data_IF_606238264126
#
_entry.id   IF_606238264126
#
_cell.length_a   1.000
_cell.length_b   1.000
_cell.length_c   1.000
_cell.angle_alpha   90.00
_cell.angle_beta   90.00
_cell.angle_gamma   90.00
#
_symmetry.space_group_name_H-M   'P 1'
#
loop_
_entity.id
_entity.type
_entity.pdbx_description
1 polymer ?
#
# COMPACT_ATOMS: atom_id res chain seq x y z
N UNK A 1 51.63 36.19 -30.85
CA UNK A 1 50.56 35.01 -31.60
C UNK A 1 50.89 33.56 -30.55
N UNK A 2 51.07 34.48 -29.82
CA UNK A 2 50.53 32.64 -28.33
C UNK A 2 49.57 32.66 -28.02
N UNK A 3 48.45 33.77 -27.95
CA UNK A 3 47.26 33.49 -27.15
C UNK A 3 45.94 32.64 -28.36
N UNK A 4 46.63 32.67 -29.42
CA UNK A 4 45.58 31.56 -30.54
C UNK A 4 46.10 30.35 -29.89
N UNK A 5 47.10 30.31 -29.94
CA UNK A 5 47.27 28.48 -29.93
C UNK A 5 46.82 27.63 -28.36
N UNK A 6 46.72 29.20 -27.48
CA UNK A 6 46.28 28.42 -25.98
C UNK A 6 45.17 28.31 -26.05
N UNK A 7 44.00 28.37 -26.72
CA UNK A 7 42.83 28.73 -27.22
C UNK A 7 42.26 27.17 -28.10
N UNK A 8 43.49 26.88 -28.61
CA UNK A 8 42.62 25.92 -29.43
C UNK A 8 42.92 24.92 -28.83
N UNK A 9 44.09 24.75 -27.87
CA UNK A 9 44.57 23.38 -27.31
C UNK A 9 43.38 23.11 -26.07
N UNK A 10 43.13 24.26 -25.44
CA UNK A 10 41.91 23.77 -24.43
C UNK A 10 40.72 23.36 -24.60
N UNK A 11 39.85 24.21 -25.91
CA UNK A 11 38.96 23.71 -26.56
C UNK A 11 39.19 22.03 -27.21
N UNK A 12 40.21 21.65 -27.69
CA UNK A 12 40.65 20.19 -27.75
C UNK A 12 40.44 19.57 -27.00
N UNK A 13 40.84 19.61 -25.80
CA UNK A 13 41.02 18.58 -24.43
C UNK A 13 39.42 18.81 -24.34
N UNK A 14 38.68 20.05 -23.75
CA UNK A 14 37.48 20.25 -23.60
C UNK A 14 36.46 19.00 -24.23
N UNK A 15 36.39 18.93 -25.81
CA UNK A 15 35.67 18.16 -26.74
C UNK A 15 36.37 16.81 -26.83
N UNK A 16 37.85 16.44 -26.40
CA UNK A 16 38.09 15.41 -26.47
C UNK A 16 37.49 14.67 -25.12
N UNK A 17 38.12 15.37 -23.68
CA UNK A 17 37.11 15.06 -22.27
C UNK A 17 35.70 14.91 -22.46
N UNK A 18 35.05 15.44 -23.27
CA UNK A 18 33.01 15.17 -23.25
C UNK A 18 33.50 13.88 -24.23
N UNK A 19 33.81 13.87 -25.09
CA UNK A 19 34.22 12.47 -25.78
C UNK A 19 34.24 11.47 -25.58
N UNK A 20 35.22 11.23 -24.19
CA UNK A 20 35.58 9.86 -23.60
C UNK A 20 34.49 10.00 -22.80
N UNK A 21 33.94 10.75 -21.81
CA UNK A 21 32.92 10.82 -20.64
C UNK A 21 31.29 10.40 -21.69
N UNK A 22 31.26 10.72 -22.56
CA UNK A 22 30.10 10.11 -23.85
C UNK A 22 30.20 8.46 -24.07
N UNK A 23 31.46 8.27 -24.40
CA UNK A 23 31.76 6.94 -24.49
C UNK A 23 31.67 6.00 -23.38
N UNK A 24 32.08 6.47 -22.72
CA UNK A 24 32.28 5.82 -21.41
C UNK A 24 30.95 5.69 -21.04
N UNK A 25 29.78 6.22 -20.90
CA UNK A 25 28.27 6.50 -20.82
C UNK A 25 27.73 5.50 -21.89
N UNK A 26 27.63 5.70 -23.26
CA UNK A 26 27.58 4.43 -23.67
C UNK A 26 27.84 3.38 -23.99
N UNK A 27 28.83 3.06 -23.49
CA UNK A 27 29.57 1.57 -23.12
C UNK A 27 28.40 1.16 -22.01
N UNK A 28 28.68 2.10 -20.80
CA UNK A 28 28.05 1.35 -20.00
C UNK A 28 26.88 0.85 -19.46
N UNK A 29 26.24 1.95 -20.51
CA UNK A 29 24.36 1.91 -21.24
C UNK A 29 24.13 0.31 -21.66
N UNK A 30 25.12 0.25 -22.39
CA UNK A 30 25.21 -0.98 -23.62
C UNK A 30 25.59 -2.26 -22.49
N UNK A 31 26.34 -2.34 -21.37
CA UNK A 31 26.46 -3.23 -20.47
C UNK A 31 25.57 -3.35 -19.80
N UNK A 32 23.93 -2.56 -18.81
CA UNK A 32 23.49 -2.50 -18.41
C UNK A 32 22.02 -3.25 -18.85
N UNK A 33 21.93 -3.16 -20.55
CA UNK A 33 20.84 -3.41 -21.11
C UNK A 33 21.19 -4.86 -21.28
N UNK A 34 22.83 -5.70 -21.83
CA UNK A 34 22.96 -6.90 -21.77
C UNK A 34 22.75 -7.92 -20.48
N UNK A 35 22.12 -7.47 -19.79
CA UNK A 35 21.32 -8.41 -18.56
C UNK A 35 20.42 -8.79 -18.46
N UNK A 36 19.21 -7.94 -19.05
CA UNK A 36 17.97 -8.28 -19.42
C UNK A 36 17.57 -10.08 -19.87
N UNK A 37 16.74 -10.78 -18.87
CA UNK A 37 16.86 -11.79 -18.85
C UNK A 37 15.86 -11.90 -19.48
N UNK A 38 15.20 -13.47 -20.65
CA UNK A 38 14.27 -13.73 -21.30
C UNK A 38 13.50 -14.89 -20.75
N UNK A 39 12.30 -14.58 -19.66
CA UNK A 39 11.73 -16.03 -19.68
C UNK A 39 10.93 -16.61 -21.05
N UNK A 40 11.12 -17.77 -20.41
CA UNK A 40 10.67 -18.91 -21.48
C UNK A 40 8.57 -19.18 -20.98
N UNK A 41 8.53 -18.27 -19.91
CA UNK A 41 7.02 -18.22 -19.75
C UNK A 41 6.53 -16.48 -20.11
N UNK A 42 6.75 -16.19 -20.36
CA UNK A 42 6.71 -14.24 -20.94
C UNK A 42 7.14 -14.02 -22.30
N UNK A 43 6.20 -13.31 -23.04
CA UNK A 43 6.37 -12.74 -24.66
C UNK A 43 7.45 -12.20 -24.63
N UNK A 44 8.35 -12.34 -25.51
CA UNK A 44 9.98 -11.32 -25.50
C UNK A 44 9.28 -9.92 -25.65
N UNK A 45 8.57 -9.23 -25.91
CA UNK A 45 8.32 -7.99 -25.71
C UNK A 45 7.85 -7.25 -24.63
N UNK A 46 7.42 -8.54 -23.79
CA UNK A 46 7.24 -8.07 -22.06
C UNK A 46 8.24 -7.73 -21.73
N UNK A 47 8.95 -8.97 -21.79
CA UNK A 47 10.25 -9.36 -20.91
C UNK A 47 10.91 -8.19 -21.37
N UNK A 48 11.36 -7.75 -22.59
CA UNK A 48 12.27 -6.42 -22.71
C UNK A 48 11.76 -5.48 -22.15
N UNK A 49 10.41 -4.76 -22.18
CA UNK A 49 10.08 -3.83 -21.56
C UNK A 49 10.00 -4.00 -20.03
N UNK A 50 9.60 -4.86 -19.08
CA UNK A 50 9.82 -4.89 -17.77
C UNK A 50 11.25 -5.34 -17.52
N UNK A 51 12.23 -5.75 -18.17
CA UNK A 51 13.69 -5.72 -18.06
C UNK A 51 13.97 -4.20 -17.84
N UNK A 52 14.07 -3.41 -18.78
CA UNK A 52 13.86 -1.94 -18.95
C UNK A 52 13.55 -1.09 -18.09
N UNK A 53 12.43 -1.21 -17.93
CA UNK A 53 11.66 -0.67 -16.90
C UNK A 53 12.00 -1.33 -15.46
N UNK A 54 12.76 -2.39 -15.36
CA UNK A 54 13.16 -2.50 -13.83
C UNK A 54 14.65 -2.31 -13.68
N UNK A 55 15.29 -1.91 -15.07
CA UNK A 55 16.77 -0.94 -15.00
C UNK A 55 16.46 0.61 -14.79
N UNK A 56 15.73 0.91 -15.23
CA UNK A 56 14.62 2.10 -14.94
C UNK A 56 14.55 2.61 -13.37
N UNK A 57 13.95 1.75 -12.59
CA UNK A 57 13.46 1.79 -11.33
C UNK A 57 14.46 1.56 -10.23
N UNK A 58 15.36 0.73 -10.68
CA UNK A 58 16.58 0.62 -9.88
C UNK A 58 17.90 1.61 -10.16
N UNK A 59 17.35 2.48 -10.77
CA UNK A 59 18.26 3.69 -10.87
C UNK A 59 19.58 3.20 -11.79
N UNK A 60 19.35 2.22 -12.55
CA UNK A 60 20.66 2.10 -13.50
C UNK A 60 20.56 2.80 -15.17
N UNK A 61 19.54 2.82 -15.12
CA UNK A 61 19.21 4.04 -16.36
C UNK A 61 18.27 5.13 -15.56
N UNK A 62 18.95 6.05 -16.01
CA UNK A 62 18.61 7.71 -15.27
C UNK A 62 17.34 8.51 -16.40
N UNK A 63 16.72 9.27 -15.81
CA UNK A 63 16.30 10.43 -16.93
C UNK A 63 17.26 10.94 -17.43
N UNK A 64 17.20 11.38 -19.26
CA UNK A 64 17.35 11.70 -20.04
C UNK A 64 18.98 10.87 -20.78
N UNK A 65 19.04 9.54 -20.24
CA UNK A 65 19.83 8.42 -20.43
C UNK A 65 19.31 8.07 -22.02
N UNK A 66 19.84 7.70 -22.96
CA UNK A 66 19.29 7.38 -24.33
C UNK A 66 19.44 5.99 -24.32
N UNK A 67 18.32 5.17 -25.12
CA UNK A 67 18.03 4.02 -25.24
C UNK A 67 18.94 3.40 -26.72
N UNK A 68 19.67 2.52 -26.55
CA UNK A 68 20.05 2.08 -28.12
C UNK A 68 18.65 2.22 -28.98
N UNK A 69 18.97 2.23 -30.31
CA UNK A 69 18.45 2.38 -31.42
C UNK A 69 17.27 1.17 -31.55
N UNK A 70 16.33 0.88 -32.44
CA UNK A 70 15.52 -0.63 -32.55
C UNK A 70 16.71 -1.06 -33.22
N UNK A 71 17.44 -1.12 -34.03
CA UNK A 71 18.53 -1.89 -35.03
C UNK A 71 19.56 -2.27 -33.50
N UNK A 72 19.77 -1.66 -32.79
CA UNK A 72 21.22 -1.87 -32.20
C UNK A 72 20.45 -2.75 -30.77
N UNK A 73 19.20 -2.70 -30.27
CA UNK A 73 18.59 -3.22 -29.66
C UNK A 73 18.01 -4.78 -29.83
N UNK A 74 17.69 -4.90 -31.51
CA UNK A 74 17.71 -5.94 -31.68
C UNK A 74 18.37 -6.93 -31.97
N UNK A 75 19.84 -6.03 -32.51
CA UNK A 75 21.38 -7.28 -32.40
C UNK A 75 21.38 -7.63 -30.80
N UNK A 76 21.29 -6.48 -29.69
CA UNK A 76 21.87 -6.63 -28.96
C UNK A 76 21.05 -8.03 -27.62
N UNK A 77 20.00 -8.01 -28.16
CA UNK A 77 18.60 -8.78 -27.32
C UNK A 77 18.97 -10.06 -28.36
N UNK A 78 19.10 -9.95 -29.43
CA UNK A 78 19.12 -11.79 -30.16
C UNK A 78 17.46 -11.54 -30.49
N UNK A 79 16.68 -9.98 -31.05
CA UNK A 79 15.40 -10.70 -31.28
C UNK A 79 15.10 -9.97 -32.61
N UNK A 80 13.15 -9.65 -33.08
CA UNK A 80 13.25 -8.86 -33.96
C UNK A 80 13.04 -7.51 -34.02
N UNK A 81 13.09 -6.82 -34.89
CA UNK A 81 13.29 -4.76 -35.03
C UNK A 81 11.77 -5.11 -34.37
N UNK A 82 10.58 -5.65 -35.15
CA UNK A 82 9.25 -5.46 -34.76
C UNK A 82 8.87 -5.76 -32.63
N UNK A 83 9.80 -6.81 -32.21
CA UNK A 83 9.57 -6.78 -31.22
C UNK A 83 10.21 -5.99 -29.96
N UNK A 84 11.37 -5.57 -30.61
CA UNK A 84 11.60 -3.92 -29.73
C UNK A 84 10.95 -2.56 -29.80
N UNK A 85 10.48 -2.48 -31.35
CA UNK A 85 9.55 -1.30 -31.54
C UNK A 85 8.08 -1.73 -30.62
N UNK A 86 7.55 -2.72 -30.58
CA UNK A 86 6.43 -3.04 -29.77
C UNK A 86 7.01 -2.83 -28.50
N UNK A 87 7.98 -3.21 -27.83
CA UNK A 87 8.63 -3.01 -26.34
C UNK A 87 8.82 -1.08 -26.34
N UNK A 88 9.77 -0.62 -26.88
CA UNK A 88 9.53 0.51 -26.81
C UNK A 88 8.50 1.43 -27.03
N UNK A 89 7.39 0.87 -27.96
CA UNK A 89 5.99 2.03 -27.85
C UNK A 89 5.31 1.33 -26.26
N UNK A 90 5.45 0.26 -25.97
CA UNK A 90 4.62 -0.14 -24.14
C UNK A 90 4.99 1.37 -23.30
N UNK A 91 7.05 1.23 -23.44
CA UNK A 91 7.48 1.90 -22.15
C UNK A 91 7.15 3.10 -22.82
N UNK A 92 6.88 3.95 -24.36
CA UNK A 92 6.33 5.03 -24.25
C UNK A 92 4.90 5.28 -24.21
N UNK A 93 4.01 4.43 -23.97
CA UNK A 93 2.50 4.43 -23.42
C UNK A 93 2.87 4.66 -21.56
N UNK A 94 3.79 3.69 -21.10
CA UNK A 94 4.24 3.72 -19.63
C UNK A 94 4.26 5.36 -18.93
N UNK A 95 5.41 5.96 -20.29
CA UNK A 95 5.82 7.31 -19.70
C UNK A 95 7.26 7.18 -19.22
N UNK A 96 7.92 5.84 -19.28
CA UNK A 96 9.19 5.52 -19.51
C UNK A 96 10.03 6.34 -19.95
N UNK A 97 9.73 6.35 -21.23
CA UNK A 97 10.66 6.46 -22.49
C UNK A 97 9.76 7.51 -23.33
N UNK A 98 10.68 8.18 -24.15
CA UNK A 98 10.10 8.69 -25.20
C UNK A 98 11.19 9.28 -26.26
N UNK A 99 10.76 9.51 -27.21
CA UNK A 99 11.67 9.54 -28.72
C UNK A 99 11.76 11.20 -29.65
N UNK A 100 12.68 11.45 -29.77
CA UNK A 100 12.79 12.36 -31.12
C UNK A 100 13.42 12.38 -32.24
N UNK A 101 13.19 13.21 -33.17
CA UNK A 101 14.36 12.68 -34.29
C UNK A 101 15.66 13.03 -33.85
N UNK A 102 16.00 13.71 -33.18
CA UNK A 102 17.88 13.80 -33.11
C UNK A 102 18.10 13.42 -31.81
N UNK A 103 17.32 12.95 -31.12
CA UNK A 103 18.05 12.42 -29.84
C UNK A 103 17.67 10.69 -29.93
N UNK A 104 16.72 10.25 -30.98
CA UNK A 104 16.33 8.78 -30.47
C UNK A 104 15.88 8.39 -29.31
N UNK A 105 15.77 7.39 -28.89
CA UNK A 105 14.69 7.08 -27.79
C UNK A 105 15.77 7.43 -26.34
N UNK A 106 14.65 8.16 -25.68
CA UNK A 106 15.41 8.19 -24.19
C UNK A 106 14.67 8.13 -22.97
N UNK A 107 15.27 7.75 -22.04
CA UNK A 107 14.33 7.64 -20.53
C UNK A 107 14.04 8.99 -20.13
N UNK A 108 12.46 8.97 -20.37
CA UNK A 108 11.90 10.16 -20.16
C UNK A 108 11.85 10.31 -18.23
N UNK A 109 11.91 11.80 -17.98
CA UNK A 109 11.92 12.17 -16.12
C UNK A 109 11.23 10.94 -15.25
N UNK A 110 11.03 11.46 -13.91
CA UNK A 110 10.58 10.37 -13.37
C UNK A 110 8.78 10.02 -13.77
N UNK A 111 8.68 8.91 -13.53
CA UNK A 111 7.05 8.68 -14.02
C UNK A 111 6.42 8.83 -12.44
N UNK A 112 5.23 9.47 -12.64
CA UNK A 112 5.14 9.64 -11.17
C UNK A 112 3.59 8.92 -11.17
N UNK A 113 4.14 7.46 -11.24
CA UNK A 113 3.07 6.87 -11.29
C UNK A 113 3.21 5.78 -10.45
N UNK A 114 1.82 5.37 -9.74
CA UNK A 114 1.36 5.25 -7.85
C UNK A 114 0.94 4.02 -8.25
N UNK A 115 0.95 2.70 -7.76
CA UNK A 115 0.00 1.71 -7.46
C UNK A 115 -0.05 2.06 -5.86
N UNK A 116 -1.79 1.55 -6.16
CA UNK A 116 -2.16 1.85 -4.41
C UNK A 116 -3.20 0.57 -3.96
N UNK A 117 -2.38 -0.64 -4.02
CA UNK A 117 -3.01 -1.81 -3.69
C UNK A 117 -3.77 -2.03 -2.14
N UNK A 118 -4.56 -1.94 -1.71
CA UNK A 118 -5.74 -2.47 -0.88
C UNK A 118 -6.26 -3.54 -0.85
N UNK A 119 -6.68 -4.65 0.34
CA UNK A 119 -7.35 -4.82 0.55
C UNK A 119 -8.56 -5.34 -0.30
N UNK A 120 -9.77 -4.85 0.49
CA UNK A 120 -10.96 -4.78 0.01
C UNK A 120 -11.61 -3.04 -0.13
N UNK A 121 -12.63 -3.03 -0.78
CA UNK A 121 -13.70 -1.45 -0.59
C UNK A 121 -13.68 -1.68 0.79
N UNK A 122 -14.18 -0.64 1.51
CA UNK A 122 -14.71 0.01 2.38
C UNK A 122 -14.98 1.55 2.43
N UNK A 123 -15.97 1.92 3.33
CA UNK A 123 -15.93 3.92 3.43
C UNK A 123 -14.73 4.60 4.02
N UNK A 124 -14.30 3.42 5.08
CA UNK A 124 -13.07 4.34 5.71
C UNK A 124 -11.62 4.25 4.42
N UNK A 125 -11.47 3.03 4.22
CA UNK A 125 -10.33 2.98 2.65
C UNK A 125 -11.04 3.86 1.63
N UNK A 126 -11.59 4.16 1.23
CA UNK A 126 -12.67 5.58 0.09
C UNK A 126 -11.91 7.01 0.99
N UNK A 127 -12.02 6.70 2.17
CA UNK A 127 -11.31 8.58 3.15
C UNK A 127 -10.27 8.30 2.80
N UNK A 128 -9.81 7.44 3.35
CA UNK A 128 -7.75 6.75 2.57
C UNK A 128 -7.87 7.22 1.44
N UNK A 129 -8.24 6.66 0.04
CA UNK A 129 -7.76 7.40 -0.62
C UNK A 129 -8.23 8.56 -1.31
N UNK A 130 -9.50 9.03 -0.98
CA UNK A 130 -9.56 10.47 -1.15
C UNK A 130 -8.62 11.16 -0.73
N UNK A 131 -8.05 11.20 0.69
CA UNK A 131 -6.74 12.32 1.39
C UNK A 131 -5.59 11.84 0.78
N UNK A 132 -5.43 10.82 0.42
CA UNK A 132 -3.95 10.01 -0.05
C UNK A 132 -4.11 11.11 -1.85
N UNK A 133 -5.36 10.94 -2.77
CA UNK A 133 -5.25 11.45 -4.12
C UNK A 133 -5.23 12.69 -3.70
N UNK A 134 -5.70 13.66 -2.61
CA UNK A 134 -5.68 15.12 -2.93
C UNK A 134 -4.69 15.65 -2.39
N UNK A 135 -3.65 14.90 -1.37
CA UNK A 135 -2.49 15.30 -1.00
C UNK A 135 -1.36 15.19 -1.63
N UNK A 136 -1.60 14.32 -3.30
CA UNK A 136 -0.78 14.70 -4.53
C UNK A 136 -0.28 15.37 -5.54
N UNK A 137 0.72 15.64 -6.07
CA UNK A 137 0.83 16.85 -7.10
C UNK A 137 0.09 16.24 -8.13
N UNK A 138 -0.84 17.45 -9.15
CA UNK A 138 -1.25 17.06 -10.31
C UNK A 138 -0.60 16.23 -11.71
N UNK A 139 0.54 16.32 -11.41
CA UNK A 139 1.25 15.56 -11.96
C UNK A 139 1.39 13.89 -11.82
N UNK A 140 0.81 13.18 -10.28
CA UNK A 140 0.70 11.74 -10.24
C UNK A 140 -0.54 11.53 -10.74
N UNK A 141 -0.60 10.23 -11.24
CA UNK A 141 -1.37 9.23 -11.59
C UNK A 141 -1.40 8.03 -10.27
N UNK A 142 -2.15 7.80 -9.84
CA UNK A 142 -2.39 6.46 -8.92
C UNK A 142 -3.77 5.62 -9.49
N UNK A 143 -2.91 4.40 -9.64
CA UNK A 143 -3.68 3.21 -9.99
C UNK A 143 -4.14 2.21 -8.71
N UNK A 144 -5.52 2.09 -8.12
CA UNK A 144 -5.99 1.87 -7.28
C UNK A 144 -6.61 0.58 -7.37
N UNK A 145 -6.11 -0.20 -6.71
CA UNK A 145 -6.32 -1.82 -7.02
C UNK A 145 -7.02 -2.33 -6.06
N UNK A 146 -7.63 -3.32 -5.72
CA UNK A 146 -8.04 -4.56 -4.37
C UNK A 146 -7.52 -5.96 -4.37
N UNK A 147 -7.03 -6.54 -3.52
CA UNK A 147 -6.80 -7.64 -3.96
C UNK A 147 -7.76 -8.82 -2.81
N UNK A 148 -8.75 -8.13 -2.59
CA UNK A 148 -9.79 -9.24 -1.81
C UNK A 148 -9.17 -9.88 -0.74
N UNK A 149 -8.38 -9.98 -0.29
CA UNK A 149 -7.51 -10.99 0.55
C UNK A 149 -6.90 -11.95 -0.54
N UNK A 150 -7.04 -11.83 -1.19
CA UNK A 150 -6.80 -13.11 -2.22
C UNK A 150 -5.02 -13.45 -2.66
N UNK A 151 -4.47 -14.18 -2.02
CA UNK A 151 -3.09 -14.27 -2.19
C UNK A 151 -2.84 -14.53 -3.44
N UNK A 152 -3.48 -15.28 -4.27
CA UNK A 152 -3.22 -15.48 -5.32
C UNK A 152 -2.71 -14.39 -6.48
N UNK A 153 -4.18 -13.48 -6.03
CA UNK A 153 -4.51 -11.96 -6.78
C UNK A 153 -3.36 -11.28 -6.41
N UNK A 154 -3.25 -11.12 -5.46
CA UNK A 154 -1.87 -10.16 -4.91
C UNK A 154 -0.90 -10.47 -5.37
N UNK A 155 -0.17 -12.08 -5.35
CA UNK A 155 1.35 -12.02 -5.58
C UNK A 155 1.03 -11.90 -7.11
N UNK A 156 -0.37 -12.07 -7.97
CA UNK A 156 -0.34 -11.64 -9.40
C UNK A 156 -0.10 -10.70 -9.51
N UNK A 157 -0.64 -9.77 -8.96
CA UNK A 157 -0.92 -7.88 -9.13
C UNK A 157 0.54 -7.36 -8.78
N UNK A 158 1.29 -7.39 -8.05
CA UNK A 158 2.43 -7.00 -7.23
C UNK A 158 3.29 -7.69 -8.75
N UNK A 159 3.54 -8.98 -8.50
CA UNK A 159 4.84 -9.68 -10.12
C UNK A 159 4.16 -8.87 -11.36
N UNK A 160 3.30 -8.79 -11.74
CA UNK A 160 2.86 -7.90 -13.03
C UNK A 160 2.63 -6.45 -13.04
N UNK A 161 2.91 -5.71 -11.91
CA UNK A 161 3.30 -4.47 -11.56
C UNK A 161 4.39 -4.05 -11.22
N UNK A 162 5.38 -5.03 -11.42
CA UNK A 162 7.20 -4.82 -11.55
C UNK A 162 7.41 -4.07 -12.35
N UNK A 163 8.10 -2.84 -12.26
CA UNK A 163 8.70 -1.53 -13.22
C UNK A 163 7.39 -0.85 -13.86
N UNK A 164 6.26 -1.39 -13.51
CA UNK A 164 5.10 -0.17 -14.03
C UNK A 164 5.09 0.94 -13.64
N UNK A 165 5.58 0.91 -11.87
CA UNK A 165 5.32 2.27 -11.44
C UNK A 165 6.91 3.07 -10.61
N UNK A 166 6.12 3.95 -10.29
CA UNK A 166 7.76 4.73 -9.41
C UNK A 166 7.76 4.26 -8.40
N UNK A 167 6.11 4.21 -7.57
CA UNK A 167 6.06 4.02 -5.98
C UNK A 167 4.85 3.07 -5.99
N UNK A 168 4.88 2.02 -5.05
CA UNK A 168 4.06 0.96 -4.70
C UNK A 168 3.45 1.13 -3.36
N UNK A 169 2.33 1.28 -3.12
CA UNK A 169 1.72 1.64 -1.82
C UNK A 169 0.46 0.49 -1.71
N UNK A 170 1.25 -0.52 -0.68
CA UNK A 170 0.75 -1.35 -0.68
C UNK A 170 -0.17 -1.94 0.95
N UNK A 171 -1.02 -2.74 1.04
CA UNK A 171 -1.69 -3.53 1.99
C UNK A 171 -1.72 -4.76 1.69
N UNK A 172 -1.07 -5.63 3.11
CA UNK A 172 -1.02 -7.11 2.58
C UNK A 172 -2.21 -7.85 2.74
N UNK A 173 -2.36 -9.10 2.51
CA UNK A 173 -3.20 -9.95 1.98
C UNK A 173 -3.54 -11.02 3.58
N UNK A 174 -2.46 -10.57 4.34
CA UNK A 174 -2.33 -11.37 4.90
C UNK A 174 -1.69 -10.87 6.20
N UNK A 175 -2.15 -10.82 7.98
CA UNK A 175 -1.29 -10.07 9.35
C UNK A 175 -0.47 -11.11 9.15
N UNK A 176 -0.05 -12.26 9.00
CA UNK A 176 0.81 -13.32 9.37
C UNK A 176 2.02 -13.35 9.04
N UNK A 177 2.02 -12.87 7.55
CA UNK A 177 3.06 -13.68 6.50
C UNK A 177 3.49 -11.90 5.42
N UNK A 178 4.42 -12.09 5.21
CA UNK A 178 4.93 -10.81 4.46
C UNK A 178 5.16 -11.94 3.13
N UNK A 179 5.21 -11.39 1.74
CA UNK A 179 5.04 -11.66 0.47
C UNK A 179 6.60 -11.49 -0.06
N UNK A 180 7.46 -12.82 -0.71
CA UNK A 180 8.43 -12.89 -1.15
C UNK A 180 8.76 -11.97 -2.55
N UNK A 181 7.38 -11.96 -3.21
CA UNK A 181 7.43 -11.02 -4.03
C UNK A 181 7.72 -9.43 -3.99
N UNK A 182 7.16 -8.80 -2.59
CA UNK A 182 7.82 -7.56 -2.49
C UNK A 182 8.68 -6.72 -2.22
N UNK A 183 9.67 -8.25 -1.72
CA UNK A 183 10.93 -7.61 -1.66
C UNK A 183 11.89 -7.25 -3.02
N UNK A 184 11.78 -7.95 -4.05
CA UNK A 184 11.72 -7.88 -5.54
C UNK A 184 11.68 -6.18 -5.69
N UNK A 185 10.93 -5.42 -5.01
CA UNK A 185 10.79 -3.81 -5.16
C UNK A 185 11.67 -2.90 -4.42
N UNK A 186 12.64 -2.35 -4.75
CA UNK A 186 13.15 -1.52 -3.77
C UNK A 186 12.78 -0.59 -2.97
N UNK A 187 13.10 -0.49 -1.47
CA UNK A 187 12.94 -0.73 -0.28
C UNK A 187 12.46 1.15 -0.49
N UNK A 188 13.20 1.95 -1.02
CA UNK A 188 12.82 3.28 -1.24
C UNK A 188 11.35 3.61 -2.06
N UNK A 189 11.14 2.84 -2.97
CA UNK A 189 9.95 2.86 -3.49
C UNK A 189 8.24 2.29 -3.02
N UNK A 190 9.09 1.46 -1.71
CA UNK A 190 7.62 0.36 -1.61
C UNK A 190 7.11 0.95 -0.30
N UNK A 191 5.87 1.34 0.08
CA UNK A 191 5.60 1.66 1.54
C UNK A 191 4.35 0.72 1.46
N UNK A 192 4.59 -0.18 2.67
CA UNK A 192 3.35 -1.16 3.85
C UNK A 192 2.68 -0.46 4.32
N UNK A 193 1.67 -0.40 3.92
CA UNK A 193 0.35 -0.32 5.04
C UNK A 193 -0.49 -1.16 5.34
N UNK A 194 -0.50 -0.71 6.95
CA UNK A 194 -1.64 -1.61 7.70
C UNK A 194 -1.43 -2.97 7.77
N UNK A 195 0.31 -3.63 7.72
CA UNK A 195 1.13 -4.73 8.00
C UNK A 195 0.79 -5.29 9.54
N UNK A 196 0.57 -6.27 9.51
CA UNK A 196 0.45 -6.83 10.84
C UNK A 196 1.79 -6.74 11.31
N UNK A 197 1.81 -7.77 12.54
CA UNK A 197 3.15 -7.63 13.63
C UNK A 197 4.11 -8.84 13.48
N UNK A 198 4.67 -8.62 11.64
CA UNK A 198 5.98 -9.02 11.87
C UNK A 198 7.01 -8.23 11.37
N UNK A 199 8.57 -8.78 11.16
CA UNK A 199 9.58 -7.96 11.10
C UNK A 199 9.36 -7.05 9.53
N UNK A 200 9.36 -6.21 9.76
CA UNK A 200 8.65 -5.23 8.23
C UNK A 200 10.34 -4.84 7.53
N UNK A 201 11.55 -5.30 8.43
CA UNK A 201 12.73 -4.79 7.84
C UNK A 201 13.22 -3.48 7.26
N UNK A 202 14.11 -3.41 6.43
CA UNK A 202 14.52 -1.71 6.28
C UNK A 202 13.06 -0.80 5.14
N UNK A 203 12.01 -1.55 5.15
CA UNK A 203 10.82 -1.30 4.37
C UNK A 203 10.08 -0.35 5.02
N UNK A 204 9.57 1.26 4.63
CA UNK A 204 8.72 1.93 5.29
C UNK A 204 7.49 1.48 4.94
N UNK A 205 7.11 1.72 6.78
CA UNK A 205 5.14 1.45 6.93
C UNK A 205 4.32 2.28 7.97
N UNK A 206 3.16 2.45 7.50
CA UNK A 206 2.52 2.73 8.04
C UNK A 206 0.89 2.03 8.64
N UNK A 207 1.42 1.87 9.91
CA UNK A 207 0.35 0.42 10.48
C UNK A 207 -0.56 1.17 11.32
N UNK A 208 -1.82 0.27 11.70
CA UNK A 208 -2.22 0.41 13.01
C UNK A 208 -1.69 -0.47 14.01
N UNK A 209 -1.90 -0.15 14.95
CA UNK A 209 -1.37 -0.82 16.37
C UNK A 209 -2.73 -1.39 17.04
N UNK A 210 -2.70 -2.96 16.62
CA UNK A 210 -3.42 -3.94 16.46
C UNK A 210 -3.62 -4.56 17.83
N UNK A 211 -2.59 -4.37 19.22
CA UNK A 211 -2.07 -4.39 20.52
C UNK A 211 -2.66 -3.79 21.57
N UNK A 212 -1.47 -3.16 22.34
CA UNK A 212 -1.51 -2.67 23.23
C UNK A 212 -2.09 -1.21 23.19
N UNK A 213 -2.56 -0.35 21.84
CA UNK A 213 -3.20 0.55 21.88
C UNK A 213 -4.24 0.05 21.60
N UNK A 214 -5.02 -1.19 21.32
CA UNK A 214 -6.51 -1.49 21.21
C UNK A 214 -6.87 -2.17 22.98
N UNK A 215 -5.96 -2.05 23.34
CA UNK A 215 -6.00 -2.57 24.91
C UNK A 215 -6.37 -0.89 25.91
N UNK A 216 -5.39 -0.04 25.15
CA UNK A 216 -5.80 0.89 25.93
C UNK A 216 -6.76 2.11 25.44
N UNK A 217 -7.62 1.77 24.58
CA UNK A 217 -8.99 2.27 24.21
C UNK A 217 -9.79 1.35 25.07
N UNK A 218 -9.78 0.39 25.26
CA UNK A 218 -10.57 -0.10 26.12
C UNK A 218 -10.38 0.26 27.57
N UNK A 219 -9.32 0.45 28.24
CA UNK A 219 -8.64 1.12 29.40
C UNK A 219 -9.74 2.50 29.08
N UNK A 220 -9.50 3.22 28.33
CA UNK A 220 -10.33 4.85 28.42
C UNK A 220 -11.81 4.40 28.15
N UNK A 221 -12.54 3.44 27.64
CA UNK A 221 -13.94 2.84 27.73
C UNK A 221 -14.33 2.71 29.18
N UNK A 222 -13.52 2.12 29.79
CA UNK A 222 -13.60 1.22 31.19
C UNK A 222 -15.24 1.99 32.08
N UNK A 223 -15.04 2.96 32.31
CA UNK A 223 -16.39 3.54 32.96
C UNK A 223 -17.56 3.52 32.37
N UNK A 224 -17.57 3.59 31.07
CA UNK A 224 -18.67 3.24 30.34
C UNK A 224 -19.13 1.98 30.44
N UNK A 225 -18.28 0.73 30.23
CA UNK A 225 -18.39 -1.05 30.27
C UNK A 225 -18.70 -1.72 31.58
N UNK A 226 -18.53 -1.16 32.73
CA UNK A 226 -19.00 -1.17 33.84
C UNK A 226 -20.14 -1.24 34.17
N UNK A 227 -21.18 -0.15 33.83
CA UNK A 227 -22.56 -0.75 33.53
C UNK A 227 -23.32 -2.17 32.95
N UNK A 228 -22.62 -3.14 32.24
CA UNK A 228 -22.73 -3.67 31.45
C UNK A 228 -22.08 -5.12 32.34
N UNK A 229 -22.93 -6.33 32.52
CA UNK A 229 -22.41 -7.76 33.55
C UNK A 229 -21.51 -8.46 32.45
N UNK A 230 -21.44 -8.23 31.46
CA UNK A 230 -20.52 -9.38 30.60
C UNK A 230 -20.23 -8.56 28.89
N UNK A 231 -19.21 -8.96 28.48
CA UNK A 231 -18.76 -8.26 27.10
C UNK A 231 -17.94 -9.55 26.36
N UNK A 232 -18.89 -9.16 25.13
CA UNK A 232 -18.83 -10.17 24.01
C UNK A 232 -17.84 -9.40 22.98
N UNK A 233 -17.11 -10.41 22.38
CA UNK A 233 -16.50 -10.03 21.03
C UNK A 233 -17.46 -10.96 20.03
N UNK A 234 -17.77 -10.03 19.20
CA UNK A 234 -17.90 -11.04 17.53
C UNK A 234 -17.09 -10.39 16.76
N UNK A 235 -16.10 -11.91 16.69
CA UNK A 235 -15.05 -12.51 16.00
C UNK A 235 -15.18 -13.30 14.75
N UNK A 236 -15.68 -13.60 14.07
CA UNK A 236 -16.22 -14.45 12.93
C UNK A 236 -14.00 -14.74 12.37
N UNK A 237 -14.63 -16.35 12.21
CA UNK A 237 -13.37 -17.30 11.77
C UNK A 237 -12.58 -16.46 10.84
N UNK A 238 -13.61 -16.08 9.63
CA UNK A 238 -13.09 -15.89 8.28
C UNK A 238 -12.47 -13.93 7.96
N UNK A 239 -13.12 -13.35 9.24
CA UNK A 239 -12.39 -12.08 9.25
C UNK A 239 -10.77 -12.10 9.14
N UNK A 240 -10.72 -11.09 8.29
CA UNK A 240 -9.32 -10.83 8.76
C UNK A 240 -8.78 -10.07 8.96
N UNK A 241 -8.54 -10.19 10.36
CA UNK A 241 -8.32 -8.89 11.14
C UNK A 241 -7.17 -9.47 12.45
N UNK A 242 -6.29 -8.73 12.73
CA UNK A 242 -5.56 -9.38 13.78
C UNK A 242 -5.89 -10.38 15.09
N UNK A 243 -5.17 -11.47 15.19
CA UNK A 243 -5.89 -12.36 15.90
C UNK A 243 -5.74 -11.85 17.43
N UNK A 244 -4.61 -11.03 17.37
CA UNK A 244 -4.07 -10.31 18.84
C UNK A 244 -5.27 -9.55 19.49
N UNK A 245 -5.71 -9.14 19.13
CA UNK A 245 -7.18 -8.29 19.19
C UNK A 245 -7.61 -9.29 20.06
N UNK A 246 -8.47 -10.42 20.10
CA UNK A 246 -8.25 -11.37 20.92
C UNK A 246 -8.23 -11.46 22.08
N UNK A 247 -6.27 -11.60 22.35
CA UNK A 247 -5.68 -11.66 23.02
C UNK A 247 -5.78 -10.16 23.95
N UNK A 248 -5.95 -9.32 23.48
CA UNK A 248 -5.90 -7.78 24.32
C UNK A 248 -7.05 -7.54 24.81
N UNK A 249 -8.56 -8.06 24.32
CA UNK A 249 -9.41 -7.88 24.48
C UNK A 249 -9.62 -8.94 26.06
N UNK A 250 -9.20 -10.33 25.69
CA UNK A 250 -9.23 -11.12 27.20
C UNK A 250 -8.35 -10.61 28.28
N UNK A 251 -7.43 -10.11 27.62
CA UNK A 251 -6.26 -10.08 28.89
C UNK A 251 -7.20 -8.64 29.53
N UNK A 252 -7.84 -7.96 28.41
CA UNK A 252 -8.60 -6.01 29.72
C UNK A 252 -9.58 -6.98 30.40
N UNK A 253 -10.41 -8.01 29.94
CA UNK A 253 -11.41 -8.44 30.25
C UNK A 253 -11.33 -8.86 32.33
N UNK A 254 -9.94 -9.85 32.23
CA UNK A 254 -9.51 -10.72 32.88
C UNK A 254 -8.64 -9.36 34.12
N UNK A 255 -7.88 -8.45 33.52
CA UNK A 255 -7.50 -7.48 34.02
C UNK A 255 -8.36 -6.72 34.93
N UNK A 256 -9.59 -6.49 34.29
CA UNK A 256 -10.88 -5.66 34.88
C UNK A 256 -11.98 -6.31 35.32
N UNK A 257 -12.00 -7.59 35.62
CA UNK A 257 -12.76 -9.22 36.04
C UNK A 257 -14.15 -8.59 35.49
N UNK A 258 -13.55 -8.43 34.06
CA UNK A 258 -15.21 -8.69 33.02
C UNK A 258 -15.47 -9.84 32.97
N UNK A 259 -16.96 -10.61 33.10
CA UNK A 259 -17.49 -11.62 32.23
C UNK A 259 -17.51 -11.19 30.67
N UNK A 260 -16.56 -12.52 29.91
CA UNK A 260 -16.28 -12.21 28.93
C UNK A 260 -16.90 -13.66 27.68
N UNK A 261 -17.03 -13.15 26.73
CA UNK A 261 -17.61 -14.75 25.58
C UNK A 261 -16.65 -14.10 24.29
N UNK A 262 -16.01 -14.92 23.39
CA UNK A 262 -15.62 -14.46 21.98
C UNK A 262 -16.88 -15.33 21.29
N UNK A 263 -17.31 -14.88 20.28
CA UNK A 263 -18.26 -15.44 19.27
C UNK A 263 -17.08 -15.47 18.21
N UNK A 264 -17.35 -16.49 17.48
CA UNK A 264 -16.02 -16.95 16.23
C UNK A 264 -17.24 -17.93 15.16
N UNK A 265 -18.12 -17.92 15.01
CA UNK A 265 -18.75 -18.55 14.25
C UNK A 265 -20.59 -18.25 14.42
N UNK A 266 -21.33 -18.16 13.53
CA UNK A 266 -23.01 -18.08 13.53
C UNK A 266 -23.36 -18.87 14.12
N UNK A 267 -23.27 -20.47 13.82
CA UNK A 267 -23.75 -21.43 15.10
C UNK A 267 -23.65 -21.23 16.95
N UNK A 268 -22.91 -20.56 17.19
CA UNK A 268 -22.54 -19.59 18.83
C UNK A 268 -23.14 -18.47 18.83
N UNK A 269 -23.92 -17.68 17.84
CA UNK A 269 -24.65 -16.47 18.22
C UNK A 269 -26.32 -16.86 18.57
N UNK A 270 -26.32 -16.54 20.32
CA UNK A 270 -27.90 -17.13 20.78
C UNK A 270 -28.70 -15.58 20.62
N UNK A 271 -28.31 -14.29 19.93
CA UNK A 271 -29.02 -13.02 20.24
C UNK A 271 -28.38 -12.08 21.27
N UNK A 272 -29.02 -11.01 21.18
CA UNK A 272 -28.18 -9.86 22.40
C UNK A 272 -29.05 -10.57 23.81
N UNK A 273 -28.34 -10.14 24.15
CA UNK A 273 -28.59 -10.65 26.12
C UNK A 273 -28.69 -8.99 26.59
N UNK A 274 -29.71 -8.67 27.88
CA UNK A 274 -29.40 -7.64 28.44
C UNK A 274 -28.10 -7.13 29.10
N UNK A 275 -28.05 -6.25 29.73
CA UNK A 275 -26.60 -5.90 30.22
C UNK A 275 -25.33 -6.41 29.37
N UNK A 276 -25.10 -6.07 28.54
CA UNK A 276 -23.89 -7.16 27.79
C UNK A 276 -23.72 -6.18 26.76
N UNK A 277 -22.12 -5.51 26.81
CA UNK A 277 -21.49 -5.35 25.89
C UNK A 277 -20.94 -5.90 24.42
N UNK A 278 -21.01 -5.23 23.45
CA UNK A 278 -20.92 -6.12 21.94
C UNK A 278 -19.92 -5.54 21.45
N UNK A 279 -18.79 -6.22 21.06
CA UNK A 279 -17.96 -5.59 19.96
C UNK A 279 -17.75 -6.29 19.03
N UNK A 280 -18.07 -5.52 17.83
CA UNK A 280 -17.97 -6.15 16.01
C UNK A 280 -17.02 -5.72 15.35
N UNK A 281 -16.66 -6.26 14.44
CA UNK A 281 -15.53 -6.26 13.53
C UNK A 281 -16.13 -5.99 11.75
N UNK A 282 -17.09 -6.49 11.73
CA UNK A 282 -17.80 -6.57 10.42
C UNK A 282 -18.95 -5.84 10.33
N UNK A 283 -19.40 -4.88 9.28
CA UNK A 283 -20.67 -4.15 8.97
C UNK A 283 -22.06 -5.52 8.86
N UNK A 284 -21.84 -6.23 8.59
CA UNK A 284 -22.80 -7.43 8.77
C UNK A 284 -23.04 -7.77 10.42
N UNK A 285 -22.14 -8.04 11.07
CA UNK A 285 -22.08 -8.08 12.38
C UNK A 285 -23.00 -6.86 13.35
N UNK A 286 -22.60 -5.88 12.98
CA UNK A 286 -22.81 -4.73 13.08
C UNK A 286 -24.61 -4.48 12.80
N UNK A 287 -25.05 -4.39 12.03
CA UNK A 287 -26.56 -4.92 11.85
C UNK A 287 -26.99 -6.09 12.29
N UNK A 288 -26.65 -6.90 12.37
CA UNK A 288 -27.14 -7.81 13.05
C UNK A 288 -27.56 -8.56 14.72
N UNK A 289 -26.26 -7.35 15.35
CA UNK A 289 -26.62 -7.04 16.77
C UNK A 289 -27.77 -5.81 16.52
N UNK A 290 -27.97 -4.87 15.40
CA UNK A 290 -28.67 -3.83 16.06
C UNK A 290 -30.41 -4.44 15.53
N UNK A 291 -30.79 -5.43 14.74
CA UNK A 291 -31.67 -5.91 14.37
C UNK A 291 -32.49 -6.85 15.49
N UNK A 292 -31.56 -7.66 15.99
CA UNK A 292 -31.76 -8.87 17.07
C UNK A 292 -32.24 -7.15 18.32
N UNK A 293 -31.58 -6.48 18.74
CA UNK A 293 -31.87 -5.58 19.55
C UNK A 293 -33.58 -4.76 19.72
N UNK A 294 -32.89 -4.56 17.95
CA UNK A 294 -34.86 -3.81 18.00
C UNK A 294 -35.94 -5.15 18.14
N UNK A 295 -35.53 -6.21 17.75
CA UNK A 295 -36.64 -7.49 17.77
C UNK A 295 -36.54 -7.38 19.28
N UNK A 296 -35.75 -7.51 20.24
CA UNK A 296 -36.12 -7.59 21.72
C UNK A 296 -36.81 -6.86 22.31
N UNK A 297 -36.58 -4.88 21.54
CA UNK A 297 -37.10 -3.90 22.01
C UNK A 297 -35.77 -3.65 22.87
N UNK A 298 -34.63 -3.84 22.79
CA UNK A 298 -33.04 -2.93 23.53
C UNK A 298 -33.04 -2.04 23.00
N UNK A 299 -32.47 -0.78 24.00
CA UNK A 299 -32.59 0.27 24.04
C UNK A 299 -30.88 0.44 23.78
N UNK A 300 -29.90 0.61 22.72
CA UNK A 300 -28.35 0.43 22.80
C UNK A 300 -27.73 1.82 23.60
N UNK A 301 -27.11 1.70 24.28
CA UNK A 301 -26.46 2.47 24.86
C UNK A 301 -26.85 2.26 26.51
N UNK A 302 -28.18 1.54 26.82
CA UNK A 302 -28.71 1.68 28.37
C UNK A 302 -29.22 0.16 28.29
N UNK A 303 -29.47 -0.58 27.49
CA UNK A 303 -29.80 -1.93 27.77
C UNK A 303 -28.76 -2.95 27.27
N UNK A 304 -28.58 -2.64 26.16
CA UNK A 304 -27.04 -3.49 25.79
C UNK A 304 -26.27 -2.14 25.33
N UNK A 305 -24.64 -2.42 24.92
CA UNK A 305 -23.62 -1.89 24.48
C UNK A 305 -23.21 -2.10 23.67
N UNK A 306 -22.90 -1.33 22.18
CA UNK A 306 -22.30 -1.73 21.47
C UNK A 306 -20.85 -0.71 20.71
N UNK A 307 -19.84 -1.68 20.27
CA UNK A 307 -18.75 -0.92 19.91
C UNK A 307 -18.29 -1.44 18.52
N UNK A 308 -18.23 -0.87 17.11
CA UNK A 308 -17.56 -0.85 16.35
C UNK A 308 -16.04 -0.63 16.20
N UNK A 309 -15.42 -1.47 15.23
CA UNK A 309 -14.05 -1.60 15.08
C UNK A 309 -14.16 -1.08 13.37
N UNK A 310 -13.16 0.14 13.25
CA UNK A 310 -13.17 1.25 12.03
C UNK A 310 -14.19 2.06 12.55
N UNK A 311 -14.41 3.29 12.46
CA UNK A 311 -15.47 4.05 12.38
C UNK A 311 -15.57 4.37 10.63
N UNK A 312 -16.77 4.60 10.47
CA UNK A 312 -17.33 4.99 9.63
C UNK A 312 -18.58 6.09 9.73
N UNK A 313 -18.67 7.45 8.47
CA UNK A 313 -19.52 8.02 8.79
C UNK A 313 -20.94 7.83 9.30
N UNK A 314 -21.49 7.14 8.54
CA UNK A 314 -22.51 6.08 9.29
C UNK A 314 -23.26 5.90 10.20
N UNK A 315 -21.95 6.02 11.11
CA UNK A 315 -21.75 4.99 12.30
C UNK A 315 -22.54 6.97 13.41
N UNK A 316 -22.25 7.56 13.52
CA UNK A 316 -22.64 9.05 13.67
C UNK A 316 -24.45 8.93 13.86
N UNK A 317 -25.19 8.10 12.62
CA UNK A 317 -26.16 8.76 12.72
C UNK A 317 -27.19 7.64 13.07
N UNK A 318 -26.70 5.79 13.08
CA UNK A 318 -26.87 4.88 13.24
C UNK A 318 -27.50 4.67 14.86
N UNK A 319 -28.55 4.40 15.40
CA UNK A 319 -29.35 4.32 16.59
C UNK A 319 -28.36 5.79 18.00
N UNK A 320 -28.59 7.01 17.40
CA UNK A 320 -28.32 8.43 18.04
C UNK A 320 -26.36 8.21 17.77
N UNK A 321 -26.02 7.12 16.80
CA UNK A 321 -24.51 7.22 17.03
C UNK A 321 -23.90 5.72 18.06
N UNK A 322 -23.21 5.11 17.22
CA UNK A 322 -22.50 4.10 17.64
C UNK A 322 -20.70 4.45 17.40
N UNK A 323 -20.28 3.60 18.88
CA UNK A 323 -18.76 4.32 19.40
C UNK A 323 -18.26 3.24 18.87
N UNK A 324 -16.82 3.54 18.26
CA UNK A 324 -16.26 2.97 17.48
C UNK A 324 -14.68 3.05 18.26
N UNK A 325 -13.62 1.99 17.72
CA UNK A 325 -11.92 2.05 17.73
C UNK A 325 -11.57 2.12 16.36
N UNK A 326 -10.84 3.47 16.32
CA UNK A 326 -10.48 3.25 14.85
C UNK A 326 -9.35 4.17 14.53
N UNK A 327 -8.30 3.96 13.51
CA UNK A 327 -7.47 4.69 13.68
C UNK A 327 -8.11 6.03 12.49
N UNK A 328 -7.63 7.52 11.90
CA UNK A 328 -7.41 8.07 11.68
C UNK A 328 -7.08 7.28 9.68
N UNK A 329 -7.90 6.99 9.05
CA UNK A 329 -8.04 6.95 7.49
C UNK A 329 -7.27 7.89 6.54
N UNK A 330 -7.94 8.71 7.14
CA UNK A 330 -7.36 10.41 6.54
C UNK A 330 -6.15 10.25 6.53
N UNK A 331 -5.76 10.84 7.62
CA UNK A 331 -4.31 11.03 8.20
C UNK A 331 -3.04 9.93 7.33
N UNK A 332 -4.03 8.81 7.84
CA UNK A 332 -2.97 7.15 6.94
C UNK A 332 -2.83 7.65 5.05
N UNK A 333 -3.98 8.48 4.68
CA UNK A 333 -3.46 8.56 3.71
C UNK A 333 -3.01 9.96 2.92
N UNK A 334 -2.66 10.55 4.10
CA UNK A 334 -1.91 11.74 3.82
C UNK A 334 -0.62 11.28 4.02
N UNK A 335 -0.36 10.80 5.01
CA UNK A 335 1.30 10.56 5.53
C UNK A 335 1.89 9.50 4.57
N UNK A 336 0.75 8.74 3.51
CA UNK A 336 0.94 8.18 2.80
C UNK A 336 1.59 9.04 1.40
N UNK A 337 0.55 10.05 0.83
CA UNK A 337 1.19 10.70 0.13
C UNK A 337 2.27 11.93 0.07
N UNK A 338 2.37 12.19 1.51
CA UNK A 338 4.10 12.06 1.99
C UNK A 338 5.05 11.24 1.96
N UNK A 339 5.01 9.97 1.94
CA UNK A 339 5.78 9.30 1.89
C UNK A 339 5.95 9.24 0.20
N UNK A 340 5.06 9.33 -0.33
CA UNK A 340 5.12 9.44 -2.10
C UNK A 340 5.86 10.67 -2.91
N UNK A 341 5.49 11.07 -2.23
CA UNK A 341 5.99 13.03 -3.00
C UNK A 341 7.57 13.21 -2.32
N UNK A 342 7.99 13.06 -1.35
CA UNK A 342 9.45 12.90 -0.67
C UNK A 342 10.39 11.94 -0.83
N UNK A 343 9.67 10.79 -0.82
CA UNK A 343 10.36 9.38 -0.89
C UNK A 343 10.82 9.18 0.48
N UNK A 344 10.98 10.12 1.48
CA UNK A 344 11.59 9.86 2.82
C UNK A 344 11.20 8.58 3.45
N UNK A 345 12.17 7.63 4.17
CA UNK A 345 11.94 6.48 4.78
C UNK A 345 10.77 7.15 5.98
N UNK A 346 9.49 6.00 6.23
CA UNK A 346 8.30 6.48 7.34
C UNK A 346 8.71 5.16 7.74
N UNK A 347 8.75 4.93 9.50
CA UNK A 347 8.01 3.42 10.19
C UNK A 347 7.17 4.12 11.45
N UNK A 348 6.11 4.04 11.35
CA UNK A 348 5.32 4.46 11.49
C UNK A 348 3.94 3.81 12.51
N UNK A 349 3.42 3.84 13.63
CA UNK A 349 2.13 3.55 14.11
C UNK A 349 1.53 4.42 13.64
N UNK A 350 -0.15 4.44 13.41
CA UNK A 350 -0.99 5.33 14.00
C UNK A 350 -1.49 5.07 14.93
N UNK A 351 -1.62 6.09 15.92
CA UNK A 351 -2.54 5.93 17.21
C UNK A 351 -3.80 5.84 16.85
N UNK A 352 -4.12 4.32 17.82
CA UNK A 352 -5.57 4.28 18.04
C UNK A 352 -6.34 4.80 19.08
N UNK A 353 -7.52 5.02 18.29
CA UNK A 353 -8.41 5.99 19.58
C UNK A 353 -9.94 5.45 19.69
N UNK A 354 -10.40 5.72 20.55
CA UNK A 354 -11.88 5.30 20.94
C UNK A 354 -12.76 6.61 20.88
N UNK A 355 -13.38 6.13 19.67
CA UNK A 355 -14.44 7.67 19.20
C UNK A 355 -15.70 7.22 20.29
N UNK A 356 -16.06 7.53 21.26
CA UNK A 356 -17.48 7.60 22.55
C UNK A 356 -18.54 7.80 21.61
N UNK A 357 -19.96 7.34 21.63
CA UNK A 357 -20.86 7.68 21.25
C UNK A 357 -22.29 7.24 22.44
N UNK A 358 -23.17 7.39 21.36
CA UNK A 358 -24.27 7.00 22.42
C UNK A 358 -24.91 5.84 22.42
N UNK A 359 -23.74 5.01 22.28
CA UNK A 359 -23.73 3.13 21.69
C UNK A 359 -23.52 2.64 23.27
N UNK A 360 -22.38 3.59 24.19
CA UNK A 360 -21.61 2.57 25.32
C UNK A 360 -22.11 3.43 26.78
#
# INVERSE_FOLDING_TARGET
MSYKYALKHKTSKLLCDKLCLFLQHSSAQQYIMKDIKFSHSTSKIKSLADGISLSIMQGNLKAGDNLPSINEASALHKVSRDTVFKAYNELKRRGLIDSTPTKGYFVTGEVNHVLLLLDTYSSFKQNLYHRFAANLPENFKVDLIFHQYNEHLFETIVRESIGKYSIYVVMNFSNDQFSDTLKTIPASKLLLLDFGNFEKSDFSYICQDFDESFYQCLVQGKELLNKYKKLVFVFPEEVCHPASALHYFTKFSNDHHFNHEIIRSEANWKGVEPATAYFCITPEDLVKIIKDADTKKFEIGKDIGLLAYNDDPVLEVIKNGISAISIDFGLLGEKAAHFVTNKKPIQEYLPTELIIRNSL
#
